data_IF_600202183061
#
_entry.id   IF_600202183061
#
_cell.length_a   1.000
_cell.length_b   1.000
_cell.length_c   1.000
_cell.angle_alpha   90.00
_cell.angle_beta   90.00
_cell.angle_gamma   90.00
#
_symmetry.space_group_name_H-M   'P 1'
#
loop_
_entity.id
_entity.type
_entity.pdbx_description
1 polymer ?
#
# COMPACT_ATOMS: atom_id res chain seq x y z
N UNK A 1 -24.60 45.45 -22.00
CA UNK A 1 -24.73 43.52 -21.31
C UNK A 1 -23.46 43.09 -22.07
N UNK A 2 -22.18 42.60 -21.25
CA UNK A 2 -21.90 41.29 -21.69
C UNK A 2 -21.32 40.71 -20.59
N UNK A 3 -22.71 39.64 -20.76
CA UNK A 3 -22.29 38.50 -19.90
C UNK A 3 -21.21 37.26 -19.83
N UNK A 4 -19.78 37.77 -20.19
CA UNK A 4 -18.73 37.02 -20.02
C UNK A 4 -17.43 36.75 -18.96
N UNK A 5 -17.69 36.75 -17.96
CA UNK A 5 -16.54 36.94 -17.22
C UNK A 5 -16.99 36.38 -15.65
N UNK A 6 -17.74 35.04 -15.73
CA UNK A 6 -18.00 34.34 -14.38
C UNK A 6 -18.41 32.89 -15.23
N UNK A 7 -17.10 32.37 -15.28
CA UNK A 7 -17.23 30.48 -15.43
C UNK A 7 -15.91 29.69 -15.56
N UNK A 8 -15.22 30.07 -14.19
CA UNK A 8 -13.79 29.42 -14.29
C UNK A 8 -13.15 29.52 -12.92
N UNK A 9 -13.89 29.13 -12.04
CA UNK A 9 -13.52 28.72 -10.67
C UNK A 9 -14.38 27.73 -10.13
N UNK A 10 -15.14 26.88 -10.71
CA UNK A 10 -15.56 25.92 -10.52
C UNK A 10 -15.41 24.22 -10.78
N UNK A 11 -14.26 23.84 -10.91
CA UNK A 11 -13.72 22.65 -10.72
C UNK A 11 -12.28 22.22 -10.17
N UNK A 12 -12.63 23.02 -8.59
CA UNK A 12 -11.87 22.02 -7.74
C UNK A 12 -12.69 21.15 -6.93
N UNK A 13 -12.19 20.19 -7.61
CA UNK A 13 -13.07 18.94 -7.38
C UNK A 13 -13.12 18.47 -5.44
N UNK A 14 -14.37 18.34 -5.08
CA UNK A 14 -14.27 18.14 -3.61
C UNK A 14 -13.96 17.08 -3.56
N UNK A 15 -12.71 16.67 -2.90
CA UNK A 15 -12.19 15.41 -2.22
C UNK A 15 -12.90 15.37 -1.39
N UNK A 16 -13.87 14.28 -1.45
CA UNK A 16 -14.87 14.14 -0.28
C UNK A 16 -14.23 12.80 0.91
N UNK A 17 -13.58 13.85 2.21
CA UNK A 17 -13.23 13.99 3.06
C UNK A 17 -13.48 12.29 3.58
N UNK A 18 -12.53 11.36 4.20
CA UNK A 18 -12.86 10.11 4.54
C UNK A 18 -13.41 10.36 6.21
N UNK A 19 -14.11 9.81 6.48
CA UNK A 19 -14.27 10.44 8.34
C UNK A 19 -13.17 9.22 9.23
N UNK A 20 -12.40 10.45 9.98
CA UNK A 20 -11.56 9.24 10.59
C UNK A 20 -10.38 9.28 9.69
N UNK A 21 -9.84 9.38 7.83
CA UNK A 21 -8.70 9.28 7.47
C UNK A 21 -7.83 10.30 7.72
N UNK A 22 -6.81 10.20 7.52
CA UNK A 22 -5.99 12.04 7.68
C UNK A 22 -6.41 12.21 6.40
N UNK A 23 -6.29 13.53 6.64
CA UNK A 23 -5.79 14.61 5.38
C UNK A 23 -4.95 14.79 4.65
N UNK A 24 -4.74 15.43 3.58
CA UNK A 24 -3.52 15.57 2.96
C UNK A 24 -2.20 15.84 3.57
N UNK A 25 -2.67 16.74 4.48
CA UNK A 25 -1.42 17.62 5.20
C UNK A 25 -0.84 16.70 6.30
N UNK A 26 -1.65 16.07 6.89
CA UNK A 26 -1.50 14.84 7.98
C UNK A 26 -0.80 14.14 7.67
N UNK A 27 -0.86 13.65 6.31
CA UNK A 27 -0.21 12.60 5.65
C UNK A 27 1.53 12.94 4.59
N UNK A 28 1.15 14.40 4.81
CA UNK A 28 2.34 15.40 4.38
C UNK A 28 3.31 15.42 5.06
N UNK A 29 2.79 15.24 6.54
CA UNK A 29 3.79 15.21 8.20
C UNK A 29 3.93 13.98 7.98
N UNK A 30 3.34 13.15 7.66
CA UNK A 30 4.11 11.47 7.83
C UNK A 30 4.74 11.17 7.24
N UNK A 31 4.95 11.88 5.62
CA UNK A 31 5.71 11.66 5.01
C UNK A 31 7.04 12.32 5.33
N UNK A 32 7.49 13.39 5.63
CA UNK A 32 8.09 14.31 6.45
C UNK A 32 8.73 13.43 7.59
N UNK A 33 8.12 13.12 8.57
CA UNK A 33 8.78 12.17 9.70
C UNK A 33 9.67 10.66 9.39
N UNK A 34 8.76 10.19 7.70
CA UNK A 34 9.09 8.80 7.45
C UNK A 34 10.66 9.53 6.54
N UNK A 35 10.82 10.43 6.06
CA UNK A 35 12.45 11.22 5.41
C UNK A 35 11.70 10.86 4.09
N UNK A 36 10.57 11.06 3.71
CA UNK A 36 10.24 10.53 2.46
C UNK A 36 10.65 11.86 1.59
N UNK A 37 11.04 11.61 0.12
CA UNK A 37 11.41 12.73 -0.85
C UNK A 37 11.13 12.58 -2.36
N UNK A 38 11.07 14.08 -3.03
CA UNK A 38 10.60 13.85 -4.71
C UNK A 38 11.30 12.84 -5.35
N UNK A 39 12.76 12.68 -4.43
CA UNK A 39 14.03 11.51 -5.27
C UNK A 39 13.09 9.86 -4.91
N UNK A 40 12.93 9.72 -3.70
CA UNK A 40 11.67 8.72 -3.76
C UNK A 40 10.91 8.55 -4.28
N UNK A 41 9.80 9.59 -4.75
CA UNK A 41 8.38 9.25 -5.40
C UNK A 41 9.07 9.17 -6.87
N UNK A 42 10.77 9.49 -7.63
CA UNK A 42 11.15 9.36 -9.06
C UNK A 42 11.53 7.70 -8.70
N UNK A 43 11.86 6.94 -7.72
CA UNK A 43 13.07 6.34 -7.68
C UNK A 43 11.32 5.08 -7.58
N UNK A 44 10.31 5.38 -6.96
CA UNK A 44 8.98 4.23 -7.30
C UNK A 44 8.40 4.38 -8.57
N UNK A 45 8.36 5.45 -9.35
CA UNK A 45 8.06 5.25 -10.77
C UNK A 45 9.63 4.60 -11.55
N UNK A 46 10.75 4.75 -11.01
CA UNK A 46 11.43 3.74 -11.79
C UNK A 46 11.16 2.25 -11.35
N UNK A 47 11.16 2.02 -10.00
CA UNK A 47 10.18 0.48 -9.28
C UNK A 47 9.26 -0.51 -10.40
N UNK A 48 8.23 0.85 -10.69
CA UNK A 48 7.00 0.13 -11.66
C UNK A 48 7.53 -0.27 -12.80
N UNK A 49 8.28 0.39 -13.79
CA UNK A 49 8.82 0.49 -15.41
C UNK A 49 9.34 -1.08 -15.39
N UNK A 50 9.88 -1.57 -14.14
CA UNK A 50 10.78 -2.84 -13.81
C UNK A 50 10.19 -3.23 -13.69
N UNK A 51 8.89 -3.36 -12.22
CA UNK A 51 8.14 -4.78 -11.98
C UNK A 51 6.93 -4.55 -12.91
N UNK A 52 6.48 -3.58 -13.30
CA UNK A 52 4.94 -4.58 -14.27
C UNK A 52 4.82 -5.02 -14.64
N UNK A 53 5.97 -5.82 -15.57
CA UNK A 53 5.88 -6.98 -16.51
C UNK A 53 6.29 -8.24 -15.39
N UNK A 54 6.63 -8.19 -14.25
CA UNK A 54 6.95 -9.45 -13.62
C UNK A 54 6.45 -9.14 -12.50
N UNK A 55 5.26 -8.80 -12.13
CA UNK A 55 4.63 -8.29 -10.89
C UNK A 55 3.92 -9.77 -9.98
N UNK A 56 3.96 -10.85 -10.97
CA UNK A 56 3.36 -11.91 -11.13
C UNK A 56 4.47 -13.12 -10.25
N UNK A 57 5.44 -13.28 -10.91
CA UNK A 57 6.62 -13.59 -10.28
C UNK A 57 7.39 -13.06 -8.73
N UNK A 58 6.95 -11.47 -8.66
CA UNK A 58 7.21 -11.09 -7.50
C UNK A 58 6.27 -11.43 -6.10
N UNK A 59 5.19 -11.31 -6.55
CA UNK A 59 4.23 -11.85 -5.68
C UNK A 59 4.50 -13.69 -5.24
N UNK A 60 4.63 -14.00 -6.40
CA UNK A 60 5.52 -15.68 -6.15
C UNK A 60 6.74 -15.68 -5.25
N UNK A 61 7.66 -14.48 -5.34
CA UNK A 61 8.37 -14.87 -4.13
C UNK A 61 8.33 -14.81 -3.16
N UNK A 62 6.92 -13.46 -2.76
CA UNK A 62 6.68 -13.06 -1.41
C UNK A 62 5.68 -14.00 -1.35
N UNK A 63 4.73 -14.80 -1.76
CA UNK A 63 4.07 -16.24 -1.25
C UNK A 63 4.81 -17.16 -0.66
N UNK A 64 5.63 -17.48 -1.60
CA UNK A 64 7.22 -18.55 -1.21
C UNK A 64 7.57 -18.05 0.11
N UNK A 65 8.09 -16.68 0.44
CA UNK A 65 8.31 -17.09 1.76
C UNK A 65 6.93 -16.88 2.84
N UNK A 66 6.24 -16.10 2.83
CA UNK A 66 4.85 -16.50 3.60
C UNK A 66 4.16 -18.00 3.82
N UNK A 67 4.32 -18.85 2.78
CA UNK A 67 4.41 -20.18 2.82
C UNK A 67 4.91 -20.94 4.10
N UNK A 68 6.21 -20.19 4.39
CA UNK A 68 7.60 -21.10 4.87
C UNK A 68 6.88 -20.63 6.64
N UNK A 69 5.74 -19.72 6.82
CA UNK A 69 4.94 -18.86 8.20
C UNK A 69 3.56 -19.34 8.13
N UNK A 70 3.00 -20.67 8.63
CA UNK A 70 1.79 -20.82 8.90
C UNK A 70 0.41 -19.74 9.25
N UNK A 71 1.20 -19.05 10.54
CA UNK A 71 0.62 -17.52 10.99
C UNK A 71 0.65 -16.56 10.16
N UNK A 72 0.96 -16.63 8.77
CA UNK A 72 0.72 -15.39 8.09
C UNK A 72 -0.70 -15.96 7.02
N UNK A 73 -1.30 -16.55 7.22
CA UNK A 73 -2.58 -17.51 6.48
C UNK A 73 -3.60 -16.69 6.29
N UNK A 74 -3.79 -16.36 7.84
CA UNK A 74 -4.87 -15.00 8.28
C UNK A 74 -4.08 -13.75 7.32
N UNK A 75 -3.18 -13.39 7.08
CA UNK A 75 -3.23 -12.05 6.35
C UNK A 75 -3.62 -11.89 5.25
N UNK A 76 -2.88 -13.38 4.30
CA UNK A 76 -3.44 -13.67 3.14
C UNK A 76 -5.15 -14.14 2.92
N UNK A 77 -5.56 -14.48 3.70
CA UNK A 77 -7.05 -14.62 3.80
C UNK A 77 -8.37 -13.03 3.58
N UNK A 78 -7.49 -12.34 4.84
CA UNK A 78 -7.99 -10.92 4.52
C UNK A 78 -7.71 -9.86 3.65
N UNK A 79 -6.86 -10.23 3.05
CA UNK A 79 -6.00 -9.25 1.91
C UNK A 79 -6.85 -10.15 0.52
N UNK A 80 -6.72 -11.20 0.59
CA UNK A 80 -6.86 -11.76 -0.93
C UNK A 80 -8.37 -11.77 -0.76
N UNK A 81 -9.08 -12.16 0.24
CA UNK A 81 -10.55 -12.24 0.16
C UNK A 81 -10.83 -13.72 -0.25
N UNK A 82 -9.85 -14.90 -0.18
CA UNK A 82 -10.04 -16.20 -0.97
C UNK A 82 -9.60 -16.72 0.15
N UNK A 83 -9.62 -18.59 0.66
CA UNK A 83 -9.25 -18.88 1.56
C UNK A 83 -7.48 -19.37 1.04
N UNK A 84 -6.60 -19.90 2.13
CA UNK A 84 -5.54 -19.98 1.71
C UNK A 84 -4.78 -20.64 1.02
N UNK A 85 -5.65 -21.95 0.52
CA UNK A 85 -5.10 -22.77 -0.58
C UNK A 85 -5.51 -22.29 -1.68
N UNK A 86 -6.97 -21.65 -1.99
CA UNK A 86 -7.12 -20.58 -3.60
C UNK A 86 -5.98 -19.66 -3.43
N UNK A 87 -5.39 -19.17 -2.51
CA UNK A 87 -4.50 -17.92 -2.62
C UNK A 87 -3.03 -18.88 -2.92
N UNK A 88 -2.83 -19.90 -2.89
CA UNK A 88 -1.17 -20.72 -2.77
C UNK A 88 -1.53 -21.47 -4.12
N UNK A 89 -3.04 -21.51 -4.56
CA UNK A 89 -3.29 -22.22 -6.39
C UNK A 89 -3.64 -21.68 -7.42
N UNK A 90 -2.46 -20.26 -7.53
CA UNK A 90 -2.62 -19.43 -8.35
C UNK A 90 -3.89 -18.08 -8.46
N UNK A 91 -3.94 -17.91 -7.16
CA UNK A 91 -5.66 -17.00 -7.17
C UNK A 91 -5.31 -15.69 -8.41
N UNK A 92 -6.06 -15.43 -9.35
CA UNK A 92 -6.23 -14.38 -10.00
C UNK A 92 -6.74 -13.54 -9.56
N UNK A 93 -7.54 -13.19 -8.14
CA UNK A 93 -7.99 -12.30 -7.54
C UNK A 93 -6.91 -11.54 -7.15
N UNK A 94 -5.78 -12.08 -6.36
CA UNK A 94 -5.06 -11.86 -5.10
C UNK A 94 -3.45 -11.23 -6.31
N UNK A 95 -3.63 -11.44 -7.72
CA UNK A 95 -2.73 -11.63 -8.38
C UNK A 95 -2.94 -9.74 -8.95
N UNK A 96 -4.25 -10.04 -9.05
CA UNK A 96 -5.07 -8.41 -9.89
C UNK A 96 -4.83 -7.49 -8.51
N UNK A 97 -5.40 -7.69 -7.56
CA UNK A 97 -5.22 -7.06 -6.07
C UNK A 97 -3.94 -6.45 -5.72
N UNK A 98 -2.74 -7.55 -5.91
CA UNK A 98 -1.28 -6.93 -5.57
C UNK A 98 -0.37 -6.10 -6.74
N UNK A 99 -0.83 -6.75 -7.95
CA UNK A 99 -0.62 -5.57 -9.38
C UNK A 99 -1.16 -4.33 -8.97
N UNK A 100 -2.41 -4.44 -9.00
CA UNK A 100 -2.98 -3.25 -8.58
C UNK A 100 -2.27 -2.08 -7.34
N UNK A 101 -2.27 -3.12 -6.28
CA UNK A 101 -1.59 -2.49 -5.16
C UNK A 101 0.21 -1.64 -4.95
N UNK A 102 0.75 -2.48 -6.17
CA UNK A 102 2.42 -2.12 -6.18
C UNK A 102 2.28 -1.38 -7.31
N UNK A 103 1.07 -0.86 -8.47
CA UNK A 103 1.26 0.29 -9.47
C UNK A 103 1.05 1.13 -8.62
N UNK A 104 -0.20 1.45 -7.40
CA UNK A 104 -1.11 2.65 -6.77
C UNK A 104 0.12 3.25 -5.78
N UNK A 105 0.87 2.04 -5.18
CA UNK A 105 2.42 2.38 -4.16
C UNK A 105 3.15 2.87 -5.41
N UNK A 106 3.24 3.15 -6.32
CA UNK A 106 4.27 3.32 -6.97
C UNK A 106 4.16 4.79 -7.93
N UNK A 107 2.89 4.96 -8.09
CA UNK A 107 2.40 5.86 -8.88
C UNK A 107 1.78 6.97 -8.49
N UNK A 108 1.09 6.59 -7.16
CA UNK A 108 0.50 7.82 -6.48
C UNK A 108 0.83 7.49 -4.34
N UNK A 109 1.90 7.40 -4.52
CA UNK A 109 2.30 7.44 -3.00
C UNK A 109 1.87 8.54 -2.11
N UNK A 110 1.61 9.85 -2.59
CA UNK A 110 1.22 10.77 -1.92
C UNK A 110 -0.13 10.71 -1.20
N UNK A 111 -1.40 9.56 -2.54
CA UNK A 111 -2.74 9.73 -2.02
C UNK A 111 -3.29 8.25 -2.66
N UNK A 112 -2.64 7.16 -1.54
CA UNK A 112 -2.99 5.80 -1.99
C UNK A 112 -4.54 5.72 -1.77
N UNK A 113 -4.58 4.98 -2.89
CA UNK A 113 -6.41 5.12 -3.43
C UNK A 113 -6.81 3.75 -2.63
N UNK A 114 -5.83 2.42 -2.92
CA UNK A 114 -5.97 1.49 -2.00
C UNK A 114 -6.23 1.23 -0.47
N UNK A 115 -5.88 2.10 -0.06
CA UNK A 115 -5.51 2.48 1.71
C UNK A 115 -6.80 3.12 1.83
N UNK A 116 -7.69 4.46 1.30
CA UNK A 116 -8.90 4.60 1.58
C UNK A 116 -9.90 3.98 1.28
N UNK A 117 -10.20 3.25 -0.14
CA UNK A 117 -10.69 2.05 -0.20
C UNK A 117 -10.93 0.97 1.10
N UNK A 118 -9.66 0.54 1.27
CA UNK A 118 -9.42 -0.34 2.24
C UNK A 118 -10.15 -0.23 3.44
N UNK A 119 -9.76 1.05 4.32
CA UNK A 119 -10.55 1.76 4.95
C UNK A 119 -11.74 2.36 5.19
N UNK A 120 -12.41 2.56 3.85
CA UNK A 120 -13.56 2.91 4.08
C UNK A 120 -14.51 1.52 3.90
N UNK A 121 -14.19 0.63 3.33
CA UNK A 121 -14.91 -0.52 3.06
C UNK A 121 -15.17 -0.75 4.99
N UNK A 122 -13.75 -1.07 5.39
CA UNK A 122 -14.11 -1.66 6.70
C UNK A 122 -14.32 -0.85 7.51
N UNK A 123 -14.45 0.65 7.48
CA UNK A 123 -15.14 1.29 8.28
C UNK A 123 -16.73 1.15 7.81
N UNK A 124 -17.38 0.87 6.68
CA UNK A 124 -18.67 0.58 6.67
C UNK A 124 -18.86 -0.85 7.21
N UNK A 125 -18.51 -1.64 6.73
CA UNK A 125 -18.69 -3.19 7.01
C UNK A 125 -18.67 -2.95 8.83
N UNK A 126 -18.06 -2.23 9.53
CA UNK A 126 -17.89 -2.20 11.22
C UNK A 126 -17.36 -1.17 11.25
N UNK A 127 -18.92 -0.72 12.00
CA UNK A 127 -19.24 1.02 12.73
C UNK A 127 -18.43 1.15 13.81
N UNK A 128 -18.68 -0.15 14.87
CA UNK A 128 -18.37 -0.01 16.00
C UNK A 128 -16.75 -1.38 16.35
N UNK A 129 -16.30 -0.26 16.47
CA UNK A 129 -14.66 -1.30 16.87
C UNK A 129 -14.01 -2.52 16.22
N UNK A 130 -12.96 -2.42 15.51
CA UNK A 130 -12.59 -3.63 14.58
C UNK A 130 -12.19 -5.09 15.51
N UNK A 131 -11.88 -4.73 16.70
CA UNK A 131 -11.44 -5.66 17.46
C UNK A 131 -11.70 -7.04 17.43
N UNK A 132 -12.63 -7.34 16.95
CA UNK A 132 -13.67 -8.60 16.64
C UNK A 132 -12.67 -9.94 15.75
N UNK A 133 -12.33 -10.41 16.80
CA UNK A 133 -11.52 -11.95 16.40
C UNK A 133 -11.74 -12.02 14.62
N UNK A 134 -10.61 -11.64 13.64
CA UNK A 134 -10.44 -12.45 12.53
C UNK A 134 -10.70 -11.63 11.28
N UNK A 135 -10.98 -10.63 11.37
CA UNK A 135 -11.94 -9.51 10.57
C UNK A 135 -10.56 -8.34 10.43
N UNK A 136 -9.58 -8.32 10.80
CA UNK A 136 -8.42 -8.03 10.05
C UNK A 136 -7.50 -9.23 10.85
N UNK A 137 -6.23 -8.76 9.70
CA UNK A 137 -5.07 -9.77 10.16
C UNK A 137 -4.53 -9.16 11.53
N UNK A 138 -3.93 -9.87 12.25
CA UNK A 138 -2.99 -9.11 13.09
C UNK A 138 -1.85 -8.46 13.13
N UNK A 139 -2.15 -7.00 13.60
CA UNK A 139 -1.38 -5.77 13.01
C UNK A 139 0.43 -6.26 12.91
N UNK A 140 0.53 -7.50 14.01
CA UNK A 140 2.05 -7.69 14.25
C UNK A 140 2.59 -8.44 12.95
N UNK A 141 1.94 -9.21 12.56
CA UNK A 141 2.34 -9.91 10.93
C UNK A 141 2.09 -8.81 9.64
N UNK A 142 1.13 -8.02 9.69
CA UNK A 142 1.16 -6.82 8.60
C UNK A 142 2.68 -6.41 8.44
N UNK A 143 3.18 -5.43 10.20
CA UNK A 143 4.20 -5.04 10.74
C UNK A 143 5.36 -5.84 9.68
N UNK A 144 5.09 -7.15 10.09
CA UNK A 144 6.19 -8.11 9.65
C UNK A 144 7.01 -7.98 8.50
N UNK A 145 5.90 -7.83 7.64
CA UNK A 145 5.41 -8.70 6.11
C UNK A 145 6.39 -7.08 5.58
N UNK A 146 6.34 -5.83 6.05
CA UNK A 146 7.34 -4.83 5.30
C UNK A 146 8.48 -4.84 5.07
N UNK A 147 9.59 -5.45 5.51
CA UNK A 147 10.71 -5.64 5.30
C UNK A 147 10.59 -6.60 3.94
N UNK A 148 10.21 -7.75 4.10
CA UNK A 148 10.47 -8.69 3.10
C UNK A 148 9.76 -8.59 1.96
N UNK A 149 8.48 -7.49 1.89
CA UNK A 149 8.02 -7.05 0.44
C UNK A 149 8.92 -6.34 0.01
N UNK A 150 9.89 -4.95 0.55
CA UNK A 150 10.50 -4.09 0.16
C UNK A 150 12.08 -4.73 -0.20
N UNK A 151 11.81 -6.00 0.76
CA UNK A 151 13.94 -6.44 -0.06
C UNK A 151 13.40 -7.59 -1.29
N UNK A 152 12.01 -8.02 -1.62
CA UNK A 152 12.06 -8.71 -2.32
C UNK A 152 12.25 -7.89 -3.89
N UNK A 153 11.54 -6.76 -3.87
CA UNK A 153 11.80 -5.84 -4.79
C UNK A 153 13.43 -5.70 -5.02
N UNK A 154 14.30 -5.78 -4.07
CA UNK A 154 16.22 -5.92 -4.48
C UNK A 154 16.45 -6.76 -5.56
N UNK A 155 16.20 -8.05 -5.24
CA UNK A 155 16.31 -9.28 -6.08
C UNK A 155 16.16 -8.81 -7.91
N UNK A 156 14.87 -8.07 -8.22
CA UNK A 156 14.43 -7.47 -9.59
C UNK A 156 14.69 -6.53 -10.05
N UNK A 157 16.08 -5.79 -9.00
CA UNK A 157 16.86 -4.55 -9.51
C UNK A 157 18.13 -4.97 -10.05
N UNK A 158 18.34 -5.83 -9.19
CA UNK A 158 19.58 -6.76 -9.23
C UNK A 158 19.71 -7.10 -10.89
N UNK A 159 18.72 -8.08 -11.04
CA UNK A 159 18.65 -8.45 -12.69
C UNK A 159 18.78 -7.36 -13.65
N UNK A 160 18.68 -5.91 -13.50
CA UNK A 160 18.13 -5.39 -14.18
C UNK A 160 19.70 -4.87 -14.99
N UNK A 161 21.01 -4.94 -14.12
CA UNK A 161 22.14 -4.52 -14.53
C UNK A 161 22.51 -3.09 -14.00
N UNK A 162 21.81 -2.51 -13.09
CA UNK A 162 21.67 -1.05 -12.19
C UNK A 162 22.75 -0.91 -11.45
N UNK A 163 23.44 0.18 -10.96
CA UNK A 163 24.15 0.50 -9.67
C UNK A 163 24.00 -0.25 -8.88
N UNK A 164 24.51 -0.97 -8.07
CA UNK A 164 24.26 -1.14 -6.26
C UNK A 164 22.90 -0.11 -5.38
N UNK A 165 23.91 1.05 -5.65
CA UNK A 165 23.42 2.26 -4.70
C UNK A 165 22.05 2.70 -5.29
N UNK A 166 21.29 2.54 -6.54
CA UNK A 166 20.61 3.29 -7.06
C UNK A 166 19.51 1.76 -6.76
N UNK A 167 19.90 0.72 -6.81
CA UNK A 167 18.66 -0.03 -6.13
C UNK A 167 18.47 -0.35 -4.80
N UNK A 168 19.33 0.10 -3.96
CA UNK A 168 19.05 0.29 -2.76
C UNK A 168 18.51 1.83 -2.47
N UNK A 169 18.88 2.69 -2.94
CA UNK A 169 17.80 3.79 -2.98
C UNK A 169 16.34 3.48 -3.70
N UNK A 170 16.11 2.53 -4.31
CA UNK A 170 14.28 2.23 -5.12
C UNK A 170 14.24 1.08 -4.03
N UNK A 171 14.73 0.27 -2.86
CA UNK A 171 14.44 -0.51 -2.09
C UNK A 171 14.17 0.50 -0.85
N UNK A 172 15.07 1.34 -0.38
CA UNK A 172 14.15 2.36 0.72
C UNK A 172 13.34 3.14 0.25
N UNK A 173 12.87 3.83 -0.96
CA UNK A 173 11.46 4.60 -1.46
C UNK A 173 10.58 3.34 -1.20
N UNK A 174 10.67 2.45 -1.77
CA UNK A 174 9.60 1.48 -1.70
C UNK A 174 9.31 0.86 -0.05
N UNK A 175 10.25 0.67 1.00
CA UNK A 175 9.86 0.44 2.46
C UNK A 175 9.42 1.35 2.84
N UNK A 176 9.81 3.00 2.83
CA UNK A 176 8.92 3.76 2.79
C UNK A 176 7.90 3.79 2.89
N UNK A 177 7.80 3.29 1.97
CA UNK A 177 5.90 3.99 1.10
C UNK A 177 5.02 2.34 1.73
N UNK A 178 5.77 1.30 2.04
CA UNK A 178 5.22 0.67 2.59
C UNK A 178 4.77 1.01 4.32
N UNK A 179 5.84 1.47 4.89
CA UNK A 179 6.06 1.70 6.34
C UNK A 179 4.53 3.03 6.17
N UNK A 180 4.42 3.78 5.42
CA UNK A 180 3.59 4.70 5.55
C UNK A 180 2.12 3.85 4.98
N UNK A 181 2.02 2.99 4.67
CA UNK A 181 0.78 2.30 4.30
C UNK A 181 0.08 1.42 5.56
N UNK A 182 1.35 1.23 5.94
CA UNK A 182 1.37 0.12 7.53
C UNK A 182 1.07 1.19 8.47
N UNK A 183 1.28 2.22 9.00
CA UNK A 183 1.20 3.25 9.58
C UNK A 183 -0.46 4.22 9.56
N UNK A 184 -0.68 4.28 8.35
CA UNK A 184 -2.38 4.69 7.98
C UNK A 184 -2.94 3.53 8.23
N UNK A 185 -3.02 2.17 7.43
CA UNK A 185 -3.63 0.80 8.29
C UNK A 185 -4.06 0.72 10.21
N UNK A 186 -2.69 1.10 10.31
CA UNK A 186 -2.50 0.97 12.14
C UNK A 186 -3.77 2.07 12.85
N UNK A 187 -4.66 3.17 12.13
CA UNK A 187 -5.87 3.32 12.62
C UNK A 187 -6.71 2.53 12.85
N UNK A 188 -6.90 1.08 12.15
CA UNK A 188 -8.13 0.12 12.38
C UNK A 188 -7.59 -0.60 13.23
N UNK A 189 -6.53 -0.66 14.34
CA UNK A 189 -5.96 -1.12 15.55
C UNK A 189 -5.90 -0.35 16.72
N UNK A 190 -5.38 0.90 16.61
CA UNK A 190 -4.90 1.91 17.58
C UNK A 190 -6.85 2.13 18.46
N UNK A 191 -6.57 2.19 19.50
CA UNK A 191 -7.33 2.90 20.08
C UNK A 191 -7.94 4.05 19.99
N UNK A 192 -8.88 4.52 20.31
CA UNK A 192 -9.77 6.13 19.68
C UNK A 192 -8.73 7.35 20.77
N UNK A 193 -7.81 8.04 19.80
CA UNK A 193 -7.01 9.29 20.36
C UNK A 193 -6.08 8.87 20.90
N UNK A 194 -4.95 7.26 20.06
CA UNK A 194 -3.87 7.03 20.45
C UNK A 194 -3.04 6.75 19.02
N UNK A 195 -3.72 7.04 17.62
CA UNK A 195 -2.92 7.03 16.48
C UNK A 195 -3.11 8.90 15.96
#
# INVERSE_FOLDING_TARGET
MNPLAQASSENEGTRMALPGFPDDDEIEQLWRIGLFSPDDARALRKLWRILRGQTDDYLDIVLGMVAAHPVLDEVLSVLGGESPEEIFNNSTNLRRQFRQWLFETCQFPHDPPWIKQFYSKRRQDFPEQPSVSGRLPRFRYVLALAFPLAATAHSFLAATGGNQQDSERIQHALLKAILLQIDLLSMLYVKEGFW
#
